data_IF_347063752218
#
_entry.id   IF_347063752218
#
_cell.length_a   1.000
_cell.length_b   1.000
_cell.length_c   1.000
_cell.angle_alpha   90.00
_cell.angle_beta   90.00
_cell.angle_gamma   90.00
#
_symmetry.space_group_name_H-M   'P 1'
#
loop_
_entity.id
_entity.type
_entity.pdbx_description
1 polymer ?
#
# COMPACT_ATOMS: atom_id res chain seq x y z
N UNK A 1 -0.38 12.89 -3.53
CA UNK A 1 -0.89 12.30 -3.09
C UNK A 1 -0.70 12.19 -1.01
N UNK A 2 -1.92 12.71 -0.96
CA UNK A 2 -2.09 13.00 0.60
C UNK A 2 -1.95 12.16 1.73
N UNK A 3 -1.81 12.20 2.87
CA UNK A 3 -2.06 11.12 4.10
C UNK A 3 -3.17 10.35 4.05
N UNK A 4 -4.43 11.67 3.76
CA UNK A 4 -6.17 10.60 3.70
C UNK A 4 -6.16 9.61 2.58
N UNK A 5 -5.51 10.27 1.44
CA UNK A 5 -5.95 9.85 -0.18
C UNK A 5 -4.93 8.55 0.03
N UNK A 6 -3.65 8.27 0.85
CA UNK A 6 -2.75 7.19 0.99
C UNK A 6 -3.24 6.35 2.00
N UNK A 7 -4.20 6.40 2.99
CA UNK A 7 -4.85 5.54 4.30
C UNK A 7 -6.02 4.77 3.06
N UNK A 8 -7.18 5.86 2.86
CA UNK A 8 -8.25 5.45 1.55
C UNK A 8 -7.53 4.25 0.96
N UNK A 9 -6.26 4.55 -0.04
CA UNK A 9 -5.99 3.49 -0.75
C UNK A 9 -5.31 2.40 0.18
N UNK A 10 -4.95 2.56 1.03
CA UNK A 10 -4.22 0.92 1.82
C UNK A 10 -5.85 0.53 2.52
N UNK A 11 -6.89 0.99 2.43
CA UNK A 11 -8.02 0.53 3.19
C UNK A 11 -8.70 -0.75 2.11
N UNK A 12 -8.22 -0.70 1.08
CA UNK A 12 -8.70 -1.63 -0.12
C UNK A 12 -8.11 -3.02 0.40
N UNK A 13 -8.52 -3.71 0.15
CA UNK A 13 -8.16 -5.46 0.30
C UNK A 13 -6.71 -5.88 -0.87
N UNK A 14 -6.93 -5.14 -2.36
CA UNK A 14 -6.03 -5.50 -3.32
C UNK A 14 -5.71 -4.53 -3.65
N UNK A 15 -4.28 -4.67 -3.84
CA UNK A 15 -3.46 -3.66 -4.73
C UNK A 15 -3.59 -3.69 -6.25
N UNK A 16 -3.67 -3.20 -7.33
CA UNK A 16 -3.54 -3.60 -8.68
C UNK A 16 -2.68 -2.20 -8.97
N UNK A 17 -2.07 -2.60 -10.10
CA UNK A 17 -1.22 -1.78 -10.91
C UNK A 17 -1.07 -0.34 -10.24
N UNK A 18 -2.24 0.08 -11.06
CA UNK A 18 -2.08 1.65 -10.66
C UNK A 18 -1.77 2.40 -9.60
N UNK A 19 -2.47 1.55 -8.20
CA UNK A 19 -2.43 1.84 -6.75
C UNK A 19 -1.02 1.61 -6.65
N UNK A 20 -0.36 0.36 -7.18
CA UNK A 20 1.06 0.23 -6.59
C UNK A 20 2.07 1.57 -7.31
N UNK A 21 1.51 1.73 -8.17
CA UNK A 21 2.60 3.37 -8.55
C UNK A 21 2.06 4.22 -7.90
N UNK A 22 1.03 4.89 -7.40
CA UNK A 22 0.60 5.37 -6.24
C UNK A 22 1.26 5.48 -5.21
N UNK A 23 1.22 4.40 -4.60
CA UNK A 23 1.91 4.02 -3.28
C UNK A 23 3.47 4.01 -2.93
N UNK A 24 3.97 3.74 -4.70
CA UNK A 24 5.79 3.64 -4.42
C UNK A 24 6.27 4.48 -4.76
N UNK A 25 5.38 5.64 -5.35
CA UNK A 25 5.57 6.52 -6.68
C UNK A 25 6.48 5.97 -7.60
N UNK A 26 6.20 5.06 -8.80
CA UNK A 26 7.05 4.68 -9.56
C UNK A 26 6.51 4.28 -11.06
N UNK A 27 7.27 4.20 -11.91
CA UNK A 27 6.66 3.69 -13.04
C UNK A 27 6.35 2.27 -12.91
N UNK A 28 5.45 2.35 -14.79
CA UNK A 28 4.55 0.84 -14.67
C UNK A 28 5.72 -0.20 -14.79
N UNK A 29 6.89 -0.52 -15.51
CA UNK A 29 7.90 -1.15 -15.30
C UNK A 29 8.54 -1.84 -13.83
N UNK A 30 8.40 -0.85 -13.35
CA UNK A 30 9.07 -1.51 -11.70
C UNK A 30 7.73 -1.95 -10.54
N UNK A 31 6.69 -1.17 -10.95
CA UNK A 31 5.62 -1.53 -10.52
C UNK A 31 5.03 -3.16 -10.75
N UNK A 32 5.47 -3.59 -12.39
CA UNK A 32 5.09 -5.01 -12.62
C UNK A 32 6.52 -5.84 -11.92
N UNK A 33 7.38 -5.22 -11.85
CA UNK A 33 8.32 -6.24 -11.20
C UNK A 33 7.92 -6.49 -9.85
N UNK A 34 7.39 -5.34 -8.51
CA UNK A 34 7.48 -5.42 -7.44
C UNK A 34 6.13 -6.35 -7.57
N UNK A 35 4.85 -6.05 -8.38
CA UNK A 35 3.63 -7.13 -8.26
C UNK A 35 4.41 -8.62 -8.34
N UNK A 36 4.70 -8.76 -9.17
CA UNK A 36 5.12 -10.19 -10.16
C UNK A 36 5.93 -10.78 -8.77
N UNK A 37 7.16 -9.69 -7.90
CA UNK A 37 7.68 -10.59 -7.23
C UNK A 37 6.54 -11.46 -5.96
N UNK A 38 5.60 -9.99 -5.45
CA UNK A 38 4.97 -10.55 -4.32
C UNK A 38 4.06 -11.56 -4.79
N UNK A 39 3.22 -11.54 -5.78
CA UNK A 39 2.50 -13.00 -6.51
C UNK A 39 3.36 -14.06 -6.86
N UNK A 40 4.80 -14.20 -6.95
CA UNK A 40 5.28 -15.13 -7.05
C UNK A 40 5.78 -15.89 -6.06
N UNK A 41 6.15 -14.85 -4.48
CA UNK A 41 6.49 -14.94 -3.47
C UNK A 41 5.42 -15.95 -2.42
N UNK A 42 4.09 -15.37 -3.03
CA UNK A 42 2.61 -15.85 -2.27
C UNK A 42 2.39 -17.23 -3.08
N UNK A 43 2.67 -17.31 -4.16
CA UNK A 43 2.30 -18.67 -5.04
C UNK A 43 3.03 -19.52 -4.92
N UNK A 44 4.38 -19.39 -4.17
CA UNK A 44 5.66 -20.56 -3.76
C UNK A 44 5.04 -21.10 -2.46
N UNK A 45 4.18 -20.45 -1.67
CA UNK A 45 3.62 -20.54 -0.40
C UNK A 45 2.79 -21.14 -0.52
N UNK A 46 1.82 -21.63 -1.63
CA UNK A 46 0.76 -21.99 -2.20
C UNK A 46 -0.51 -21.75 -1.90
N UNK A 47 -0.54 -19.95 -2.10
CA UNK A 47 -1.54 -19.11 -1.86
C UNK A 47 -2.22 -18.91 -3.44
N UNK A 48 -2.89 -18.83 -3.55
CA UNK A 48 -3.86 -18.44 -4.97
C UNK A 48 -3.94 -16.58 -5.03
N UNK A 49 -2.89 -16.17 -5.78
CA UNK A 49 -2.96 -14.56 -6.31
C UNK A 49 -3.85 -14.30 -7.56
N UNK A 50 -5.23 -13.59 -7.44
CA UNK A 50 -5.68 -12.75 -8.77
C UNK A 50 -4.23 -12.21 -10.02
N UNK A 51 -5.04 -12.95 -11.39
CA UNK A 51 -4.13 -11.60 -12.32
C UNK A 51 -3.44 -10.25 -12.26
N UNK A 52 -4.62 -9.63 -11.77
CA UNK A 52 -4.73 -8.48 -12.04
C UNK A 52 -4.14 -7.36 -10.43
N UNK A 53 -3.95 -8.17 -9.79
CA UNK A 53 -3.72 -7.64 -8.23
C UNK A 53 -2.91 -8.06 -6.86
N UNK A 54 -2.54 -8.14 -6.28
CA UNK A 54 -1.84 -8.65 -5.26
C UNK A 54 -2.51 -8.06 -3.82
N UNK A 55 -2.44 -9.26 -2.73
CA UNK A 55 -3.11 -8.01 -1.08
C UNK A 55 -1.90 -7.14 -0.73
N UNK A 56 -3.13 -6.14 -0.51
CA UNK A 56 -2.73 -5.00 0.38
C UNK A 56 -1.74 -4.91 1.15
N UNK A 57 -1.87 -5.93 2.06
CA UNK A 57 -1.31 -6.18 3.12
C UNK A 57 0.66 -6.17 2.97
N UNK A 58 0.69 -7.52 1.88
CA UNK A 58 2.29 -7.86 1.58
C UNK A 58 2.70 -6.37 0.72
N UNK A 59 2.12 -5.19 0.42
CA UNK A 59 2.46 -4.19 -0.23
C UNK A 59 2.93 -3.30 0.37
N UNK A 60 1.96 -3.30 1.46
CA UNK A 60 2.44 -1.83 3.17
C UNK A 60 3.94 -2.79 3.32
N UNK A 61 3.87 -4.69 3.63
CA UNK A 61 5.06 -4.77 3.86
C UNK A 61 6.04 -4.77 3.08
N UNK A 62 6.38 -4.84 1.69
CA UNK A 62 7.09 -4.74 1.04
C UNK A 62 7.94 -3.24 0.67
N UNK A 63 7.10 -2.67 1.11
CA UNK A 63 7.06 -1.11 1.39
C UNK A 63 7.99 -0.38 2.67
N UNK A 64 7.59 -1.24 3.20
CA UNK A 64 7.69 -0.71 4.60
C UNK A 64 7.03 0.75 4.93
N UNK A 65 6.00 0.32 4.76
CA UNK A 65 4.63 1.64 4.44
C UNK A 65 4.20 1.58 6.54
N UNK A 66 4.91 2.50 7.12
CA UNK A 66 3.94 2.65 8.54
C UNK A 66 2.92 3.27 8.82
N UNK A 67 1.92 2.72 8.63
CA UNK A 67 0.86 3.04 8.97
C UNK A 67 0.21 3.82 10.23
N UNK A 68 0.54 3.28 11.13
CA UNK A 68 0.28 4.17 12.45
C UNK A 68 0.93 5.11 13.11
N UNK A 69 2.53 5.67 11.67
CA UNK A 69 2.82 6.94 11.81
C UNK A 69 1.51 7.71 10.85
N UNK A 70 1.26 6.80 9.93
CA UNK A 70 0.13 7.64 8.93
C UNK A 70 -0.99 8.46 9.51
N UNK A 71 -1.68 7.16 10.36
CA UNK A 71 -2.89 7.52 10.86
C UNK A 71 -2.60 8.58 12.23
N UNK A 72 -1.58 8.22 12.89
CA UNK A 72 -1.04 9.84 13.83
C UNK A 72 -1.31 11.13 12.98
N UNK A 73 -0.78 11.13 11.95
CA UNK A 73 -0.30 12.26 11.12
C UNK A 73 -1.80 12.96 10.70
N UNK A 74 -2.96 11.86 10.10
CA UNK A 74 -3.98 12.15 9.60
C UNK A 74 -4.93 13.03 10.70
N UNK A 75 -4.64 12.57 12.06
CA UNK A 75 -5.13 12.83 13.28
C UNK A 75 -5.00 14.39 13.50
N UNK A 76 -3.44 14.52 13.45
CA UNK A 76 -2.81 15.99 13.82
C UNK A 76 -3.12 17.18 12.81
N UNK A 77 -3.52 16.49 11.49
CA UNK A 77 -3.86 17.04 10.46
C UNK A 77 -5.50 17.61 10.40
N UNK A 78 -6.47 16.67 11.20
CA UNK A 78 -7.74 17.11 11.53
C UNK A 78 -8.04 18.39 12.70
N UNK A 79 -6.80 18.44 13.43
CA UNK A 79 -7.16 19.17 14.29
C UNK A 79 -7.51 18.72 15.90
N UNK A 80 -7.50 17.89 16.12
CA UNK A 80 -6.51 17.74 17.77
C UNK A 80 -5.27 18.13 18.26
N UNK A 81 -5.49 19.65 17.98
CA UNK A 81 -4.85 20.68 18.93
C UNK A 81 -5.10 20.30 20.41
N UNK A 82 -4.86 19.84 21.08
CA UNK A 82 -4.49 19.96 22.07
C UNK A 82 -3.29 19.90 22.94
N UNK A 83 -2.76 21.67 22.85
CA UNK A 83 -1.62 21.39 23.31
C UNK A 83 -2.21 22.09 24.24
N UNK A 84 -2.01 21.46 25.58
CA UNK A 84 -2.05 22.36 26.98
C UNK A 84 -0.94 23.03 27.19
#
# INVERSE_FOLDING_TARGET
>A
MTVDETLKLIAQQWCNLSDLMKLANIGRNSALAIKSKIKNDLEKEGYYVPKNAVPMQEVIKYLNIDIDYLESRSKNLKGDIRIA
#
